data_IF_770945568673
#
_entry.id   IF_770945568673
#
_cell.length_a   1.000
_cell.length_b   1.000
_cell.length_c   1.000
_cell.angle_alpha   90.00
_cell.angle_beta   90.00
_cell.angle_gamma   90.00
#
_symmetry.space_group_name_H-M   'P 1'
#
loop_
_entity.id
_entity.type
_entity.pdbx_description
1 polymer ?
#
# COMPACT_ATOMS: atom_id res chain seq x y z
N UNK A 1 -4.85 25.94 12.12
CA UNK A 1 -4.43 25.68 10.80
C UNK A 1 -5.05 23.70 10.55
N UNK A 2 -5.38 23.55 9.11
CA UNK A 2 -5.98 22.03 9.00
C UNK A 2 -4.64 21.52 9.29
N UNK A 3 -4.89 19.80 9.64
CA UNK A 3 -3.68 19.05 9.78
C UNK A 3 -3.47 18.95 8.13
N UNK A 4 -1.99 18.90 7.76
CA UNK A 4 -1.41 18.04 6.56
C UNK A 4 -1.50 16.79 6.31
N UNK A 5 -1.94 16.16 5.48
CA UNK A 5 -2.12 14.56 5.37
C UNK A 5 -1.57 14.29 3.85
N UNK A 6 -0.33 13.56 4.19
CA UNK A 6 0.08 13.02 2.52
C UNK A 6 -0.24 11.80 2.42
N UNK A 7 -1.40 11.47 0.99
CA UNK A 7 -2.31 10.23 1.11
C UNK A 7 -1.61 9.15 -0.11
N UNK A 8 -1.45 8.33 0.31
CA UNK A 8 -0.41 7.16 -0.95
C UNK A 8 -1.72 7.02 -1.61
N UNK A 9 -1.49 6.93 -2.85
CA UNK A 9 -2.65 6.92 -4.26
C UNK A 9 -2.11 5.78 -5.35
N UNK A 10 -2.67 4.73 -5.31
CA UNK A 10 -2.35 3.81 -5.81
C UNK A 10 -3.05 3.64 -7.20
N UNK A 11 -4.41 4.26 -7.66
CA UNK A 11 -4.54 4.30 -8.66
C UNK A 11 -5.99 3.30 -8.81
N UNK A 12 -6.02 2.81 -7.01
CA UNK A 12 -6.66 1.91 -7.08
C UNK A 12 -8.25 2.63 -6.22
N UNK A 13 -9.35 1.98 -5.96
CA UNK A 13 -10.59 2.29 -5.14
C UNK A 13 -10.11 3.36 -3.88
N UNK A 14 -10.11 2.13 -3.38
CA UNK A 14 -9.61 2.19 -1.70
C UNK A 14 -8.40 3.26 -1.45
N UNK A 15 -7.54 3.85 -1.90
CA UNK A 15 -6.65 4.76 -1.97
C UNK A 15 -7.82 5.90 -2.37
N UNK A 16 -8.52 5.95 -3.43
CA UNK A 16 -9.41 6.94 -3.54
C UNK A 16 -10.31 7.13 -2.69
N UNK A 17 -10.90 6.44 -2.52
CA UNK A 17 -11.54 6.86 -1.06
C UNK A 17 -11.32 7.19 0.06
N UNK A 18 -10.29 6.68 0.81
CA UNK A 18 -9.57 7.63 1.70
C UNK A 18 -9.04 8.85 1.41
N UNK A 19 -8.76 9.15 0.31
CA UNK A 19 -8.31 10.65 0.18
C UNK A 19 -9.82 11.26 -0.12
N UNK A 20 -10.50 11.10 -0.51
CA UNK A 20 -12.24 11.78 -0.43
C UNK A 20 -12.41 11.76 0.90
N UNK A 21 -12.06 10.93 1.96
CA UNK A 21 -12.82 10.85 3.09
C UNK A 21 -12.43 11.57 4.15
N UNK A 22 -10.50 11.75 3.89
CA UNK A 22 -9.98 13.34 4.50
C UNK A 22 -10.48 14.17 4.22
N UNK A 23 -10.82 14.77 2.87
CA UNK A 23 -10.99 16.06 2.35
C UNK A 23 -12.43 16.76 2.95
N UNK A 24 -13.16 15.62 2.71
CA UNK A 24 -14.85 15.69 3.26
C UNK A 24 -14.43 16.11 4.87
N UNK A 25 -13.77 15.14 5.48
CA UNK A 25 -13.56 16.29 6.95
C UNK A 25 -12.15 16.92 7.20
N UNK A 26 -12.67 18.28 6.28
CA UNK A 26 -11.88 19.39 6.20
C UNK A 26 -10.02 19.01 6.12
N UNK A 27 -9.62 18.21 6.29
CA UNK A 27 -7.85 17.86 6.15
C UNK A 27 -7.45 18.54 4.88
N UNK A 28 -6.41 19.54 4.91
CA UNK A 28 -5.87 19.53 3.61
C UNK A 28 -4.66 18.16 3.15
N UNK A 29 -5.18 17.76 2.46
CA UNK A 29 -4.27 16.48 1.69
C UNK A 29 -3.69 16.61 0.18
N UNK A 30 -2.52 15.76 -0.10
CA UNK A 30 -1.96 15.72 -1.18
C UNK A 30 -1.82 14.31 -1.60
N UNK A 31 -2.07 14.12 -2.73
CA UNK A 31 -1.88 12.72 -3.20
C UNK A 31 -0.58 12.65 -3.80
N UNK A 32 0.44 11.34 -3.12
CA UNK A 32 1.46 10.22 -3.83
C UNK A 32 1.56 9.65 -3.94
N UNK A 33 1.79 9.19 -5.24
CA UNK A 33 1.79 7.93 -5.59
C UNK A 33 3.63 7.18 -6.00
N UNK A 34 3.67 6.05 -5.11
CA UNK A 34 5.28 5.76 -4.76
C UNK A 34 5.14 4.91 -6.42
N UNK A 35 6.68 5.01 -7.14
CA UNK A 35 7.09 4.57 -8.42
C UNK A 35 7.69 3.44 -7.48
N UNK A 36 7.67 1.90 -7.61
CA UNK A 36 8.11 0.86 -7.13
C UNK A 36 9.30 0.11 -7.96
N UNK A 37 8.54 -0.38 -8.92
CA UNK A 37 9.19 -0.99 -10.09
C UNK A 37 9.02 -0.45 -11.52
N UNK A 38 9.57 -0.09 -12.43
CA UNK A 38 9.75 0.35 -14.19
C UNK A 38 8.84 -0.92 -14.69
N UNK A 39 7.55 -0.82 -14.83
CA UNK A 39 7.13 -1.62 -15.50
C UNK A 39 5.90 -0.71 -15.89
N UNK A 40 5.27 -1.48 -17.47
CA UNK A 40 4.22 -0.48 -17.98
C UNK A 40 3.22 -0.29 -17.32
N UNK A 41 2.61 -1.01 -16.31
CA UNK A 41 1.62 -0.58 -15.44
C UNK A 41 1.97 0.89 -14.40
N UNK A 42 2.96 1.18 -13.85
CA UNK A 42 3.70 1.82 -13.24
C UNK A 42 2.60 3.61 -13.73
N UNK A 43 3.12 3.63 -15.31
CA UNK A 43 2.51 4.75 -16.22
C UNK A 43 1.35 5.07 -15.80
N UNK A 44 0.78 3.93 -16.29
CA UNK A 44 -1.17 3.74 -15.57
C UNK A 44 -1.57 4.15 -14.62
N UNK A 45 -0.94 3.93 -13.08
CA UNK A 45 -1.09 3.87 -12.30
C UNK A 45 -1.16 5.28 -11.40
N UNK A 46 0.33 5.47 -11.92
CA UNK A 46 0.06 7.20 -11.61
C UNK A 46 -1.05 8.15 -12.62
N UNK A 47 -0.89 7.88 -13.52
CA UNK A 47 -2.07 8.80 -13.92
C UNK A 47 -3.46 8.56 -13.83
N UNK A 48 -4.15 7.13 -13.61
CA UNK A 48 -5.26 7.20 -13.20
C UNK A 48 -5.55 7.56 -11.23
N UNK A 49 -4.06 7.50 -10.69
CA UNK A 49 -4.16 8.23 -9.07
C UNK A 49 -3.86 9.89 -9.76
N UNK A 50 -3.33 10.30 -10.45
CA UNK A 50 -3.18 11.76 -10.92
C UNK A 50 -4.88 12.14 -11.50
N UNK A 51 -5.83 11.86 -12.20
CA UNK A 51 -6.66 11.92 -12.38
C UNK A 51 -7.86 12.11 -11.28
N UNK A 52 -7.50 10.97 -10.46
CA UNK A 52 -8.81 11.10 -9.35
C UNK A 52 -8.38 12.37 -8.53
N UNK A 53 -7.12 12.80 -8.19
CA UNK A 53 -6.19 14.18 -7.66
C UNK A 53 -6.89 15.18 -8.13
N UNK A 54 -6.73 15.35 -9.61
CA UNK A 54 -7.24 16.68 -10.45
C UNK A 54 -9.03 16.43 -10.16
N UNK A 55 -9.41 15.14 -10.20
CA UNK A 55 -10.91 15.93 -10.31
C UNK A 55 -11.41 16.24 -8.88
N UNK A 56 -10.19 15.91 -7.50
CA UNK A 56 -10.55 16.22 -6.36
C UNK A 56 -10.18 17.66 -5.72
N UNK A 57 -9.65 18.40 -7.09
CA UNK A 57 -8.73 19.61 -7.10
C UNK A 57 -7.84 19.55 -6.14
N UNK A 58 -7.12 18.38 -5.55
CA UNK A 58 -6.47 18.58 -4.39
C UNK A 58 -4.63 17.86 -5.46
N UNK A 59 -3.91 18.64 -4.72
CA UNK A 59 -2.30 18.15 -5.28
C UNK A 59 -1.71 17.06 -5.61
N UNK A 60 -0.55 16.60 -6.85
CA UNK A 60 -0.68 15.62 -6.44
C UNK A 60 0.95 15.42 -7.11
N UNK A 61 1.82 14.73 -6.28
CA UNK A 61 3.08 13.95 -6.82
C UNK A 61 3.14 12.62 -7.11
N UNK A 62 4.85 12.17 -7.42
CA UNK A 62 5.04 11.18 -7.44
C UNK A 62 6.03 10.88 -6.88
N UNK A 63 6.52 9.77 -6.62
CA UNK A 63 8.21 9.16 -5.90
C UNK A 63 8.67 7.64 -6.41
N UNK A 64 9.80 7.86 -7.24
CA UNK A 64 10.66 6.87 -7.06
C UNK A 64 11.35 6.28 -5.89
N UNK A 65 11.04 5.25 -5.85
CA UNK A 65 11.81 4.35 -4.86
C UNK A 65 12.00 2.83 -5.14
N UNK A 66 12.52 3.09 -6.64
CA UNK A 66 12.47 1.30 -6.91
C UNK A 66 13.94 0.84 -6.76
N UNK A 67 14.68 1.65 -6.35
CA UNK A 67 15.91 0.91 -5.61
C UNK A 67 15.52 0.53 -3.90
N UNK A 68 14.91 1.44 -3.04
CA UNK A 68 14.80 1.37 -2.43
C UNK A 68 14.13 -0.01 -1.86
N UNK A 69 12.87 -0.46 -2.67
CA UNK A 69 12.06 -1.34 -3.31
C UNK A 69 12.21 -3.19 -3.64
N UNK A 70 13.39 -2.84 -4.41
CA UNK A 70 14.55 -3.63 -4.51
C UNK A 70 15.36 -4.25 -3.37
N UNK A 71 16.26 -3.58 -3.03
CA UNK A 71 16.61 -3.16 -1.87
C UNK A 71 15.67 -4.11 -0.70
N UNK A 72 14.80 -3.78 -0.16
CA UNK A 72 13.96 -4.15 0.85
C UNK A 72 12.87 -5.10 0.84
N UNK A 73 12.23 -5.10 -0.59
CA UNK A 73 11.31 -6.31 -0.91
C UNK A 73 11.33 -7.01 -1.84
N UNK A 74 12.26 -7.10 -2.86
CA UNK A 74 12.10 -7.83 -3.91
C UNK A 74 13.18 -8.50 -3.46
N UNK A 75 14.55 -8.21 -3.49
CA UNK A 75 15.84 -9.17 -2.64
C UNK A 75 15.48 -9.84 -1.51
N UNK A 76 14.73 -9.84 -0.42
CA UNK A 76 14.81 -10.66 0.33
C UNK A 76 13.37 -11.37 -0.07
N UNK A 77 12.91 -11.40 -0.48
CA UNK A 77 11.66 -12.30 -1.04
C UNK A 77 12.07 -13.36 -2.01
N UNK A 78 13.23 -12.82 -3.09
CA UNK A 78 14.26 -14.13 -3.97
C UNK A 78 15.05 -14.83 -2.67
N UNK A 79 15.77 -14.19 -1.85
CA UNK A 79 16.72 -15.28 -1.09
C UNK A 79 15.75 -15.67 0.09
N UNK A 80 15.00 -15.59 0.75
CA UNK A 80 13.23 -16.36 1.28
C UNK A 80 13.19 -17.41 0.64
N UNK A 81 12.98 -17.62 -0.87
CA UNK A 81 12.52 -18.54 -1.12
C UNK A 81 13.57 -19.79 -1.65
N UNK A 82 14.43 -19.43 -2.11
CA UNK A 82 16.16 -19.69 -2.43
C UNK A 82 16.40 -20.53 -1.09
N UNK A 83 15.99 -20.15 0.12
CA UNK A 83 16.12 -20.93 1.80
C UNK A 83 15.12 -21.60 1.90
N UNK A 84 13.59 -21.62 0.84
CA UNK A 84 12.92 -22.79 1.24
C UNK A 84 11.90 -22.23 1.99
N UNK A 85 12.01 -20.70 2.33
CA UNK A 85 11.23 -19.81 3.27
C UNK A 85 9.45 -19.43 2.00
N UNK A 86 8.77 -19.47 2.69
CA UNK A 86 7.11 -18.65 2.00
C UNK A 86 7.37 -16.99 2.75
N UNK A 87 8.10 -15.73 1.73
CA UNK A 87 7.83 -14.74 2.14
C UNK A 87 6.44 -14.41 2.03
N UNK A 88 6.22 -13.12 2.97
CA UNK A 88 5.06 -12.20 2.57
C UNK A 88 5.65 -10.37 2.36
N UNK A 89 5.87 -10.53 0.92
CA UNK A 89 6.35 -8.96 0.42
C UNK A 89 5.95 -7.89 0.88
N UNK A 90 4.64 -8.00 0.95
CA UNK A 90 3.59 -6.70 1.82
C UNK A 90 3.94 -6.31 2.84
N UNK A 91 4.75 -7.69 3.92
CA UNK A 91 4.70 -6.87 5.47
C UNK A 91 6.03 -6.12 5.27
N UNK A 92 6.87 -6.46 4.23
CA UNK A 92 8.28 -5.76 4.27
C UNK A 92 7.86 -4.31 3.47
N UNK A 93 7.03 -4.32 2.40
CA UNK A 93 6.88 -3.23 2.09
C UNK A 93 6.10 -1.90 2.29
N UNK A 94 5.13 -2.32 3.42
CA UNK A 94 4.43 -1.52 4.30
C UNK A 94 5.31 -0.80 5.52
N UNK A 95 6.42 -1.93 5.96
CA UNK A 95 7.59 -1.32 7.10
C UNK A 95 8.89 -0.50 6.68
N UNK A 96 8.68 -0.45 5.21
CA UNK A 96 9.67 0.32 4.52
C UNK A 96 9.81 1.11 4.07
N UNK A 97 8.67 0.87 2.92
CA UNK A 97 8.05 1.65 1.76
C UNK A 97 7.18 2.49 2.33
N UNK A 98 6.14 2.11 2.83
CA UNK A 98 4.97 2.93 2.70
C UNK A 98 4.68 3.45 4.20
N UNK A 99 4.94 3.04 5.17
CA UNK A 99 4.83 3.24 6.53
C UNK A 99 6.45 3.78 7.07
N UNK A 100 7.48 3.39 5.96
CA UNK A 100 8.97 4.01 6.29
C UNK A 100 9.22 4.93 5.49
N UNK A 101 9.86 4.92 4.10
CA UNK A 101 10.41 6.29 3.43
C UNK A 101 9.28 7.63 2.91
N UNK A 102 7.89 6.66 2.78
CA UNK A 102 6.55 7.71 2.49
C UNK A 102 6.34 8.56 3.30
N UNK A 103 6.67 7.67 4.93
CA UNK A 103 6.11 8.57 5.92
C UNK A 103 7.68 9.90 6.04
N UNK A 104 8.61 9.45 5.84
CA UNK A 104 10.20 9.95 6.08
C UNK A 104 9.80 10.84 5.07
N UNK A 105 9.33 10.88 3.51
CA UNK A 105 9.09 11.71 2.73
C UNK A 105 7.77 13.13 3.39
N UNK A 106 7.42 12.61 3.84
CA UNK A 106 6.05 13.36 4.13
C UNK A 106 6.69 14.46 5.39
N UNK A 107 7.19 14.03 6.41
CA UNK A 107 7.40 14.82 7.59
C UNK A 107 8.51 15.69 7.19
N UNK A 108 9.24 15.33 6.21
CA UNK A 108 10.65 16.46 5.80
C UNK A 108 9.60 17.50 5.01
N UNK A 109 8.87 16.98 4.37
CA UNK A 109 8.02 18.01 3.50
C UNK A 109 6.74 18.83 4.39
N UNK A 110 6.58 18.80 5.76
CA UNK A 110 6.02 19.73 6.80
C UNK A 110 4.68 18.94 6.54
N UNK A 111 4.55 17.77 6.21
CA UNK A 111 3.11 17.07 6.65
C UNK A 111 3.03 16.44 8.20
N UNK A 112 2.18 16.02 8.67
CA UNK A 112 1.74 16.09 10.00
C UNK A 112 2.15 14.40 10.03
N UNK A 113 0.76 13.50 9.14
CA UNK A 113 0.95 12.12 8.85
C UNK A 113 0.58 11.89 7.39
N UNK A 114 0.46 10.70 7.32
CA UNK A 114 0.48 9.83 5.78
C UNK A 114 -0.92 9.44 6.20
N UNK A 115 -1.69 8.82 5.03
CA UNK A 115 -2.81 8.20 4.80
C UNK A 115 -2.97 6.98 4.26
N UNK A 116 -3.60 5.96 4.21
CA UNK A 116 -3.24 4.76 2.98
C UNK A 116 -4.83 3.73 3.07
N UNK A 117 -5.26 3.71 1.59
CA UNK A 117 -6.37 2.76 1.96
C UNK A 117 -6.50 1.48 2.34
N UNK A 118 -5.75 1.54 3.54
CA UNK A 118 -5.46 -0.10 4.18
C UNK A 118 -6.82 0.09 5.06
N UNK A 119 -7.41 -0.99 5.20
CA UNK A 119 -8.70 -1.54 6.08
C UNK A 119 -7.93 -2.25 7.62
N UNK A 120 -7.41 -1.58 8.11
CA UNK A 120 -7.58 -1.67 9.66
C UNK A 120 -8.08 -0.54 10.56
N UNK A 121 -8.17 -0.34 12.32
CA UNK A 121 -7.79 0.71 12.85
C UNK A 121 -6.44 1.00 13.45
N UNK A 122 -6.35 2.54 13.85
CA UNK A 122 -5.72 2.60 14.60
C UNK A 122 -5.72 3.36 15.67
N UNK A 123 -6.03 3.37 17.09
CA UNK A 123 -6.53 3.98 18.45
C UNK A 123 -5.77 4.16 19.06
N UNK A 124 -5.57 4.98 19.74
CA UNK A 124 -5.05 5.62 21.29
C UNK A 124 -5.62 5.41 22.18
N UNK A 125 -4.56 3.99 23.03
CA UNK A 125 -4.92 4.16 24.37
C UNK A 125 -3.99 4.08 25.67
N UNK A 126 -4.09 5.04 26.13
CA UNK A 126 -3.29 5.84 26.93
C UNK A 126 -2.25 6.35 26.13
N UNK A 127 -0.50 6.16 26.28
CA UNK A 127 0.22 6.77 25.89
C UNK A 127 0.51 6.30 24.37
N UNK A 128 -0.27 4.71 24.40
CA UNK A 128 0.46 3.97 22.99
C UNK A 128 -0.72 4.14 22.16
N UNK A 129 -0.03 3.61 20.76
CA UNK A 129 -1.34 3.55 19.35
C UNK A 129 -1.17 2.20 19.12
N UNK A 130 -2.69 1.49 19.09
CA UNK A 130 -2.96 -0.27 19.14
C UNK A 130 -3.74 -0.11 17.72
N UNK A 131 -2.71 -0.87 17.10
CA UNK A 131 -3.70 -1.32 15.70
C UNK A 131 -4.72 -2.49 15.96
N UNK A 132 -5.93 -2.17 15.43
CA UNK A 132 -7.11 -3.01 15.70
C UNK A 132 -7.73 -3.44 14.44
N UNK A 133 -8.78 -4.19 14.37
CA UNK A 133 -9.34 -4.54 13.17
C UNK A 133 -10.14 -4.02 12.72
N UNK A 134 -10.19 -3.94 11.58
CA UNK A 134 -10.87 -3.17 10.34
C UNK A 134 -12.76 -3.37 10.65
N UNK A 135 -13.74 -2.66 10.45
CA UNK A 135 -15.22 -3.05 10.65
C UNK A 135 -15.42 -4.47 9.92
N UNK A 136 -14.98 -4.20 8.24
CA UNK A 136 -15.18 -5.38 7.35
C UNK A 136 -14.09 -6.36 7.66
N UNK A 137 -14.47 -7.35 8.70
CA UNK A 137 -13.50 -8.59 8.84
C UNK A 137 -13.10 -9.32 7.37
N UNK A 138 -13.77 -9.77 6.50
CA UNK A 138 -13.01 -10.12 5.23
C UNK A 138 -12.28 -9.70 4.37
N UNK A 139 -11.57 -7.72 4.62
CA UNK A 139 -10.67 -7.43 4.26
C UNK A 139 -9.99 -6.91 5.02
N UNK A 140 -9.89 -7.69 6.35
CA UNK A 140 -9.10 -6.74 7.48
C UNK A 140 -7.46 -7.02 6.88
N UNK A 141 -6.59 -6.31 6.89
CA UNK A 141 -4.97 -6.07 6.78
C UNK A 141 -4.32 -5.95 7.93
N UNK A 142 -4.72 -6.11 9.50
CA UNK A 142 -3.97 -5.94 10.09
C UNK A 142 -2.62 -6.94 10.38
N UNK A 143 -2.84 -8.00 9.58
CA UNK A 143 -1.88 -9.08 9.51
C UNK A 143 -0.65 -8.68 8.64
N UNK A 144 -0.61 -7.61 7.69
CA UNK A 144 0.70 -7.18 7.26
C UNK A 144 1.07 -5.54 7.87
N UNK A 145 0.50 -4.95 8.61
CA UNK A 145 0.89 -3.89 9.31
C UNK A 145 1.03 -4.56 10.87
N UNK A 146 1.35 -5.59 11.12
CA UNK A 146 1.75 -5.68 12.75
C UNK A 146 3.08 -4.91 13.24
N UNK A 147 4.51 -5.50 11.85
CA UNK A 147 5.07 -4.58 12.74
C UNK A 147 5.60 -2.97 12.69
N UNK A 148 4.56 -2.26 12.56
CA UNK A 148 4.71 -1.11 12.05
C UNK A 148 4.79 -0.40 14.24
N UNK A 149 5.96 0.62 14.10
CA UNK A 149 6.41 0.98 15.63
C UNK A 149 5.16 1.73 15.97
N UNK A 150 5.54 2.23 16.89
CA UNK A 150 4.47 3.38 18.02
C UNK A 150 4.88 4.56 17.21
N UNK A 151 5.89 5.37 16.28
CA UNK A 151 6.09 6.49 15.82
C UNK A 151 5.40 6.50 14.22
N UNK A 152 5.23 5.21 13.38
CA UNK A 152 4.47 4.87 12.41
C UNK A 152 3.31 4.80 12.73
N UNK A 153 2.61 4.38 13.88
CA UNK A 153 1.21 4.61 14.15
C UNK A 153 0.59 6.01 14.91
N UNK A 154 1.60 6.73 15.33
CA UNK A 154 1.09 7.93 15.71
C UNK A 154 0.79 9.08 14.46
N UNK A 155 1.89 8.83 13.32
CA UNK A 155 1.90 9.67 11.95
C UNK A 155 0.85 8.87 11.10
N UNK A 156 0.16 7.79 11.43
CA UNK A 156 -0.64 7.10 10.08
C UNK A 156 -2.25 7.14 10.46
N UNK A 157 -2.76 7.14 9.44
CA UNK A 157 -4.36 7.49 9.40
C UNK A 157 -4.83 6.68 8.13
N UNK A 158 -5.53 5.15 8.60
CA UNK A 158 -6.20 4.49 8.23
C UNK A 158 -7.52 4.65 7.95
N UNK A 159 -8.03 5.63 7.27
CA UNK A 159 -9.82 5.90 6.90
C UNK A 159 -10.42 4.95 6.34
N UNK A 160 -10.51 4.00 5.86
CA UNK A 160 -10.70 2.67 5.85
C UNK A 160 -11.60 1.65 6.79
N UNK A 161 -10.77 1.81 7.60
CA UNK A 161 -11.31 0.59 8.88
C UNK A 161 -12.43 1.36 9.48
N UNK A 162 -12.95 2.10 9.48
CA UNK A 162 -14.46 1.96 9.70
C UNK A 162 -15.47 1.68 8.79
N UNK A 163 -15.01 1.23 7.76
CA UNK A 163 -16.41 1.38 6.58
C UNK A 163 -16.22 -0.13 6.32
N UNK A 164 -16.90 -1.31 5.28
CA UNK A 164 -16.81 -1.88 4.75
C UNK A 164 -16.79 -1.59 3.07
N UNK A 165 -16.07 -2.41 2.54
CA UNK A 165 -15.53 -2.71 1.05
C UNK A 165 -16.55 -1.66 0.35
N UNK A 166 -18.07 -2.17 0.56
CA UNK A 166 -18.70 -2.19 -0.43
C UNK A 166 -19.38 -0.48 0.03
N UNK A 167 -19.26 -0.15 1.35
CA UNK A 167 -19.75 1.44 1.72
C UNK A 167 -18.30 2.60 0.95
N UNK A 168 -17.01 1.89 1.25
CA UNK A 168 -16.01 2.60 0.56
C UNK A 168 -16.02 2.74 -1.40
N UNK A 169 -16.85 1.69 -1.83
CA UNK A 169 -17.06 1.66 -3.30
C UNK A 169 -18.12 2.43 -3.48
N UNK A 170 -19.04 2.54 -2.92
CA UNK A 170 -20.08 3.67 -2.97
C UNK A 170 -19.72 4.71 -2.96
N UNK A 171 -18.94 5.60 -2.11
CA UNK A 171 -18.53 6.80 -1.71
C UNK A 171 -17.35 7.45 -3.00
N UNK A 172 -16.80 6.08 -3.63
CA UNK A 172 -15.72 6.81 -4.52
C UNK A 172 -16.78 6.57 -5.81
N UNK A 173 -18.11 5.53 -5.94
CA UNK A 173 -18.94 6.02 -7.08
C UNK A 173 -19.97 7.25 -7.27
N UNK A 174 -20.23 7.80 -5.88
CA UNK A 174 -20.83 9.01 -5.88
C UNK A 174 -20.42 9.95 -6.61
N UNK A 175 -18.73 10.26 -5.89
CA UNK A 175 -17.97 11.09 -6.29
C UNK A 175 -17.71 11.09 -7.59
N UNK A 176 -18.21 9.80 -9.07
CA UNK A 176 -17.97 9.45 -10.51
C UNK A 176 -16.73 9.58 -10.45
N UNK A 177 -15.59 8.77 -9.60
CA UNK A 177 -14.58 8.13 -9.68
C UNK A 177 -14.86 7.19 -10.84
N UNK A 178 -13.46 7.34 -11.79
CA UNK A 178 -14.01 6.01 -12.82
C UNK A 178 -13.13 4.94 -12.45
N UNK A 179 -12.70 4.54 -11.39
CA UNK A 179 -11.97 3.86 -10.82
C UNK A 179 -12.92 2.95 -10.00
N UNK A 180 -14.15 3.17 -9.70
CA UNK A 180 -14.88 3.11 -8.43
C UNK A 180 -15.64 1.06 -8.55
N UNK A 181 -15.26 0.80 -9.90
CA UNK A 181 -15.60 -0.50 -10.36
C UNK A 181 -13.86 -0.91 -10.69
N UNK A 182 -12.95 -0.56 -10.50
CA UNK A 182 -11.72 -1.51 -11.19
C UNK A 182 -11.66 -3.05 -9.82
N UNK A 183 -11.26 -3.88 -10.04
CA UNK A 183 -11.05 -4.97 -9.71
C UNK A 183 -9.60 -4.73 -8.62
N UNK A 184 -9.83 -5.33 -7.18
CA UNK A 184 -8.91 -5.18 -6.22
C UNK A 184 -7.63 -5.93 -6.66
N UNK A 185 -6.48 -5.72 -6.51
CA UNK A 185 -5.52 -6.39 -6.46
C UNK A 185 -5.34 -7.60 -5.53
N UNK A 186 -5.47 -8.64 -6.07
CA UNK A 186 -5.58 -9.57 -5.52
C UNK A 186 -3.75 -10.54 -5.09
N UNK A 187 -2.87 -9.87 -5.98
CA UNK A 187 -1.67 -10.62 -5.82
C UNK A 187 -0.08 -10.00 -5.75
N UNK A 188 0.43 -10.26 -5.60
CA UNK A 188 1.77 -9.48 -5.06
C UNK A 188 1.69 -8.27 -6.35
N UNK A 189 2.31 -7.31 -6.36
CA UNK A 189 1.80 -6.37 -7.06
C UNK A 189 3.12 -6.52 -8.16
N UNK A 190 4.32 -7.22 -7.88
CA UNK A 190 5.35 -7.48 -8.63
C UNK A 190 5.59 -8.57 -9.54
N UNK A 191 4.44 -9.24 -9.02
CA UNK A 191 3.97 -10.43 -9.77
C UNK A 191 2.54 -11.20 -9.48
N UNK A 192 2.54 -9.96 -11.01
CA UNK A 192 0.67 -9.93 -11.11
C UNK A 192 -0.29 -11.11 -11.76
N UNK A 193 1.01 -12.20 -11.99
CA UNK A 193 0.37 -13.56 -12.24
C UNK A 193 0.55 -14.68 -11.74
N UNK A 194 0.89 -14.22 -10.43
CA UNK A 194 0.64 -15.07 -9.35
C UNK A 194 2.40 -16.60 -9.78
N UNK A 195 3.40 -15.96 -10.77
CA UNK A 195 4.75 -16.97 -11.43
C UNK A 195 5.34 -16.27 -10.68
N UNK A 196 5.66 -16.84 -9.35
CA UNK A 196 6.77 -15.94 -8.24
C UNK A 196 8.25 -17.16 -8.93
N UNK A 197 7.74 -18.05 -9.17
CA UNK A 197 9.01 -18.95 -9.60
C UNK A 197 9.31 -18.51 -11.11
N UNK A 198 8.64 -18.13 -11.99
CA UNK A 198 9.28 -17.93 -13.27
C UNK A 198 9.77 -16.55 -13.41
N UNK A 199 9.00 -15.53 -12.06
CA UNK A 199 9.58 -14.12 -11.86
C UNK A 199 10.97 -14.05 -10.89
N UNK A 200 11.06 -14.99 -9.93
CA UNK A 200 12.62 -15.42 -9.72
C UNK A 200 13.73 -15.63 -10.62
N UNK A 201 13.46 -16.80 -11.68
CA UNK A 201 14.46 -17.61 -12.51
C UNK A 201 14.72 -16.42 -13.16
N UNK A 202 13.79 -15.24 -13.68
CA UNK A 202 14.10 -14.40 -14.77
C UNK A 202 14.93 -13.40 -13.94
N UNK A 203 14.83 -13.00 -13.09
CA UNK A 203 14.95 -12.00 -12.04
C UNK A 203 16.72 -12.24 -11.79
N UNK A 204 17.18 -13.80 -11.15
CA UNK A 204 18.57 -14.35 -11.40
C UNK A 204 19.33 -14.88 -12.43
N UNK A 205 18.47 -14.38 -13.56
CA UNK A 205 19.14 -15.23 -14.96
C UNK A 205 19.09 -16.88 -14.88
N UNK A 206 18.74 -17.81 -13.66
CA UNK A 206 18.84 -18.74 -13.90
C UNK A 206 17.59 -19.76 -13.60
N UNK A 207 17.46 -20.75 -14.04
CA UNK A 207 16.77 -22.04 -14.20
C UNK A 207 16.71 -22.68 -12.76
N UNK A 208 15.66 -22.41 -12.39
CA UNK A 208 15.45 -24.19 -11.16
C UNK A 208 16.00 -25.05 -11.55
N UNK A 209 16.77 -26.04 -10.68
CA UNK A 209 16.84 -27.43 -11.01
C UNK A 209 15.37 -28.36 -10.56
N UNK A 210 15.07 -28.92 -11.29
CA UNK A 210 14.06 -30.21 -10.65
C UNK A 210 14.55 -31.31 -9.99
N UNK A 211 13.83 -31.49 -9.05
CA UNK A 211 13.91 -32.28 -7.65
C UNK A 211 13.09 -32.92 -7.42
N UNK A 212 12.89 -34.34 -7.05
CA UNK A 212 12.07 -34.83 -6.54
C UNK A 212 11.47 -34.55 -4.78
N UNK A 213 9.58 -34.81 -4.65
CA UNK A 213 9.74 -34.82 -3.70
C UNK A 213 9.91 -35.96 -2.76
N UNK A 214 10.90 -36.29 -1.06
CA UNK A 214 11.08 -37.24 -0.67
C UNK A 214 9.96 -37.00 0.46
N UNK A 215 9.43 -38.13 0.43
CA UNK A 215 8.98 -38.42 1.94
C UNK A 215 9.62 -38.64 2.80
N UNK A 216 9.09 -38.75 4.07
CA UNK A 216 10.41 -38.81 5.37
C UNK A 216 9.92 -39.96 5.81
N UNK A 217 9.34 -40.98 5.30
CA UNK A 217 8.70 -42.24 6.10
C UNK A 217 10.74 -43.62 5.86
#
# INVERSE_FOLDING_TARGET
>A
MAEKILVGMSGGVDSSAAALLLKSKGYDIKGLTLCLYNDEKTPLSVRDAKQVCDKMQIPFDSLNLENLFNEKVITPFINDYQNGLTPNPCIECNKHIKFGAMLDYALKNGFNKIATGHYANIKKQGDRFVLTRAKDLSKDQTYVLYPLTQHQLAHTLLPLGELTKDEARQKAAQDGFVNANKADSQDICFVPDGDYATFISKTLGTEFSQGDFLDLD
#
